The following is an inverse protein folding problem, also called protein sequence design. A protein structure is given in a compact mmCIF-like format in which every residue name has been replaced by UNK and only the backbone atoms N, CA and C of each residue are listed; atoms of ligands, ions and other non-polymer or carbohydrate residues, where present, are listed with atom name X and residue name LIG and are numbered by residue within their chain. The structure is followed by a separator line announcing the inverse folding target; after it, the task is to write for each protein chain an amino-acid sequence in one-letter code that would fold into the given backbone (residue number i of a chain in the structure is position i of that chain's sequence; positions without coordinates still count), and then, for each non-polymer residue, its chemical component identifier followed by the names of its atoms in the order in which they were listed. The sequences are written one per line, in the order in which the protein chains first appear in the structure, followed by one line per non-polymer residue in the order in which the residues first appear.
data_IF_340796073521
#
_entry.id   IF_340796073521
#
_cell.length_a   1.000
_cell.length_b   1.000
_cell.length_c   1.000
_cell.angle_alpha   90.00
_cell.angle_beta   90.00
_cell.angle_gamma   90.00
#
_symmetry.space_group_name_H-M   'P 1'
#
loop_
_entity.id
_entity.type
_entity.pdbx_description
1 polymer ?
#
# COMPACT_ATOMS: atom_id res chain seq x y z
N UNK A 1 -23.38 10.92 -24.47
CA UNK A 1 -22.12 11.90 -23.77
C UNK A 1 -21.77 11.41 -22.94
N UNK A 2 -20.43 9.96 -22.98
CA UNK A 2 -20.33 10.05 -21.26
C UNK A 2 -19.66 11.02 -20.83
N UNK A 3 -19.86 12.44 -20.01
CA UNK A 3 -19.48 13.29 -19.46
C UNK A 3 -18.21 12.54 -17.87
N UNK A 4 -17.33 12.67 -17.99
CA UNK A 4 -16.73 12.44 -16.92
C UNK A 4 -16.33 13.83 -16.47
N UNK A 5 -16.44 13.73 -14.74
CA UNK A 5 -16.58 14.97 -13.82
C UNK A 5 -14.63 15.21 -13.41
N UNK A 6 -13.96 16.57 -13.55
CA UNK A 6 -13.15 16.85 -12.77
C UNK A 6 -12.82 16.64 -11.12
N UNK A 7 -12.09 15.73 -10.97
CA UNK A 7 -11.87 14.99 -9.24
C UNK A 7 -11.60 16.43 -8.34
N UNK A 8 -10.76 17.19 -8.93
CA UNK A 8 -10.47 18.64 -8.31
C UNK A 8 -11.84 19.58 -8.13
N UNK A 9 -12.23 20.19 -9.03
CA UNK A 9 -13.36 21.14 -8.99
C UNK A 9 -15.15 20.67 -9.92
N UNK A 10 -14.92 19.31 -9.67
CA UNK A 10 -16.16 18.97 -10.51
C UNK A 10 -16.79 18.70 -11.38
N UNK A 11 -16.14 19.96 -12.42
CA UNK A 11 -16.07 20.22 -13.73
C UNK A 11 -16.26 19.34 -15.10
N UNK A 12 -17.87 19.26 -15.80
CA UNK A 12 -17.71 18.39 -16.84
C UNK A 12 -16.63 18.42 -17.86
N UNK A 13 -16.26 16.70 -18.30
CA UNK A 13 -14.95 17.14 -18.91
C UNK A 13 -15.30 15.68 -20.29
N UNK A 14 -13.89 16.11 -21.46
CA UNK A 14 -14.49 15.02 -22.04
C UNK A 14 -13.67 14.02 -22.14
N UNK A 15 -13.77 12.77 -22.26
CA UNK A 15 -13.61 11.38 -21.96
C UNK A 15 -11.56 11.37 -22.61
N UNK A 16 -11.40 12.31 -23.38
CA UNK A 16 -9.77 12.24 -23.55
C UNK A 16 -9.27 13.58 -22.86
N UNK A 17 -9.62 13.90 -21.95
CA UNK A 17 -8.61 14.70 -20.75
C UNK A 17 -8.04 14.34 -20.02
N UNK A 18 -6.79 15.15 -20.08
CA UNK A 18 -6.01 14.21 -19.20
C UNK A 18 -6.27 13.73 -18.01
N UNK A 19 -5.46 12.93 -18.22
CA UNK A 19 -5.19 11.65 -16.65
C UNK A 19 -4.30 11.39 -15.87
N UNK A 20 -4.41 11.10 -14.40
CA UNK A 20 -2.98 11.05 -14.04
C UNK A 20 -2.54 9.40 -14.19
N UNK A 21 -1.54 8.84 -14.71
CA UNK A 21 -0.88 7.43 -14.69
C UNK A 21 -1.35 6.56 -13.60
N UNK A 22 -1.35 7.50 -12.45
CA UNK A 22 -0.81 6.37 -11.29
C UNK A 22 -2.62 6.04 -10.84
N UNK A 23 -3.45 7.48 -10.61
CA UNK A 23 -5.14 6.96 -10.59
C UNK A 23 -6.36 6.95 -10.99
N UNK A 24 -5.85 6.87 -12.71
CA UNK A 24 -6.67 6.72 -13.02
C UNK A 24 -7.43 8.08 -13.48
N UNK A 25 -7.80 9.25 -12.54
CA UNK A 25 -8.28 10.31 -12.35
C UNK A 25 -8.01 11.32 -13.56
N UNK A 26 -9.11 12.38 -13.74
CA UNK A 26 -9.45 12.88 -14.73
C UNK A 26 -9.19 14.59 -14.30
N UNK A 27 -8.59 15.84 -15.59
CA UNK A 27 -8.28 16.76 -14.70
C UNK A 27 -8.35 17.72 -15.46
N UNK A 28 -9.07 18.88 -15.46
CA UNK A 28 -9.21 20.30 -16.63
C UNK A 28 -7.94 20.31 -16.77
N UNK A 29 -6.99 20.81 -16.16
CA UNK A 29 -5.45 21.45 -16.54
C UNK A 29 -4.32 20.82 -14.92
N UNK A 30 -3.44 21.05 -15.21
CA UNK A 30 -2.71 20.69 -14.28
C UNK A 30 -2.33 21.51 -12.82
N UNK A 31 -3.23 22.57 -12.59
CA UNK A 31 -3.38 23.29 -11.24
C UNK A 31 -4.48 22.41 -10.66
N UNK A 32 -5.31 21.56 -11.14
CA UNK A 32 -6.53 20.73 -11.12
C UNK A 32 -5.40 19.57 -10.58
N UNK A 33 -5.00 19.31 -11.18
CA UNK A 33 -4.15 18.10 -10.62
C UNK A 33 -3.24 18.20 -9.60
N UNK A 34 -2.72 19.18 -9.86
CA UNK A 34 -1.99 19.50 -8.14
C UNK A 34 -2.51 19.93 -7.13
N UNK A 35 -3.66 20.55 -7.06
CA UNK A 35 -4.33 20.53 -6.62
C UNK A 35 -4.93 19.43 -5.72
N UNK A 36 -5.60 18.38 -6.58
CA UNK A 36 -6.06 17.21 -6.33
C UNK A 36 -4.77 16.27 -5.70
N UNK A 37 -3.18 16.36 -6.26
CA UNK A 37 -2.59 15.89 -5.93
C UNK A 37 -2.19 16.10 -4.43
N UNK A 38 -2.08 17.48 -3.76
CA UNK A 38 -1.96 18.24 -2.74
C UNK A 38 -3.04 17.95 -1.49
N UNK A 39 -4.20 17.77 -1.73
CA UNK A 39 -5.76 17.00 -0.91
C UNK A 39 -5.27 15.86 -0.99
N UNK A 40 -5.08 14.80 -1.77
CA UNK A 40 -5.84 13.75 -1.98
C UNK A 40 -4.35 12.84 -2.16
N UNK A 41 -3.58 12.93 -2.74
CA UNK A 41 -2.69 11.67 -3.49
C UNK A 41 -1.58 11.15 -2.22
N UNK A 42 -1.33 12.48 -1.39
CA UNK A 42 -0.40 11.97 0.33
C UNK A 42 -1.26 10.62 0.75
N UNK A 43 -2.40 10.22 0.84
CA UNK A 43 -3.55 9.45 1.49
C UNK A 43 -3.84 8.28 0.91
N UNK A 44 -3.32 8.33 -0.80
CA UNK A 44 -4.02 6.82 -1.94
C UNK A 44 -3.04 6.22 -2.31
N UNK A 45 -3.04 5.08 -1.44
CA UNK A 45 -2.29 3.60 -1.32
C UNK A 45 -1.34 3.59 -2.60
N UNK A 46 -0.61 2.78 -2.38
CA UNK A 46 0.71 2.40 -3.34
C UNK A 46 0.30 1.53 -4.34
N UNK A 47 0.86 1.15 -5.55
CA UNK A 47 1.01 1.04 -6.80
C UNK A 47 -0.23 -0.35 -6.96
N UNK A 48 0.23 -1.42 -6.08
CA UNK A 48 -0.27 -2.64 -6.17
C UNK A 48 -1.75 -2.23 -5.74
N UNK A 49 -2.55 -1.63 -5.17
CA UNK A 49 -3.67 -1.30 -4.70
C UNK A 49 -4.49 -1.14 -6.29
N UNK A 50 -3.93 -0.36 -7.23
CA UNK A 50 -4.60 -0.83 -8.45
C UNK A 50 -5.31 -1.59 -9.05
N UNK A 51 -4.75 -3.01 -8.96
CA UNK A 51 -5.53 -4.07 -9.24
C UNK A 51 -5.59 -5.02 -8.16
N UNK A 52 -6.64 -5.05 -7.34
CA UNK A 52 -7.32 -5.62 -5.90
C UNK A 52 -6.82 -7.53 -6.41
N UNK A 53 -5.86 -7.66 -5.51
CA UNK A 53 -5.61 -9.46 -5.96
C UNK A 53 -6.48 -9.75 -5.25
N UNK A 54 -7.12 -9.68 -3.72
CA UNK A 54 -7.30 -10.02 -2.75
C UNK A 54 -9.35 -10.66 -2.65
N UNK A 55 -9.69 -10.02 -3.84
CA UNK A 55 -11.03 -10.56 -4.41
C UNK A 55 -10.84 -11.73 -5.32
N UNK A 56 -9.60 -11.84 -5.88
CA UNK A 56 -9.95 -12.78 -6.59
C UNK A 56 -9.05 -14.22 -6.12
N UNK A 57 -8.14 -14.12 -5.61
CA UNK A 57 -7.05 -14.98 -4.53
C UNK A 57 -7.41 -15.43 -3.10
N UNK A 58 -7.45 -16.25 -2.95
CA UNK A 58 -7.87 -17.10 -1.48
C UNK A 58 -7.15 -16.67 -0.55
N UNK A 59 -7.57 -16.94 0.84
CA UNK A 59 -6.57 -16.05 1.90
C UNK A 59 -4.95 -16.35 1.86
N UNK A 60 -4.82 -17.32 1.06
CA UNK A 60 -3.27 -18.23 1.29
C UNK A 60 -2.95 -17.40 0.34
N UNK A 61 -3.16 -17.33 -0.92
CA UNK A 61 -2.61 -17.15 -2.27
C UNK A 61 -2.15 -15.92 -2.03
N UNK A 62 -3.36 -15.11 -1.74
CA UNK A 62 -3.14 -13.34 -1.32
C UNK A 62 -1.73 -13.41 -0.32
N UNK A 63 -1.40 -13.72 0.68
CA UNK A 63 -0.34 -14.21 1.74
C UNK A 63 0.87 -14.46 1.21
N UNK A 64 1.07 -14.94 -0.14
CA UNK A 64 2.00 -15.43 -0.75
C UNK A 64 2.68 -14.26 -1.50
N UNK A 65 1.66 -14.07 -2.46
CA UNK A 65 1.63 -12.69 -3.25
C UNK A 65 2.41 -11.39 -2.45
N UNK A 66 1.65 -10.95 -1.26
CA UNK A 66 2.10 -10.21 -0.42
C UNK A 66 3.54 -10.23 0.39
N UNK A 67 3.87 -11.46 0.36
CA UNK A 67 4.91 -11.88 1.15
C UNK A 67 6.29 -11.30 -0.05
N UNK A 68 6.49 -11.88 -1.07
CA UNK A 68 7.22 -11.92 -2.42
C UNK A 68 6.80 -10.46 -2.51
N UNK A 69 6.07 -9.26 -2.82
CA UNK A 69 6.17 -7.75 -3.10
C UNK A 69 6.73 -7.68 -2.34
N UNK A 70 6.16 -7.81 -0.45
CA UNK A 70 7.06 -6.67 0.43
C UNK A 70 8.22 -7.00 0.46
N UNK A 71 9.16 -8.01 0.29
CA UNK A 71 10.58 -8.34 0.21
C UNK A 71 11.15 -7.86 -1.04
N UNK A 72 10.50 -7.81 -2.27
CA UNK A 72 10.98 -6.93 -3.45
C UNK A 72 11.00 -5.39 -3.32
N UNK A 73 10.08 -5.03 -2.48
CA UNK A 73 9.70 -3.54 -1.70
C UNK A 73 10.96 -2.83 -1.10
N UNK A 74 11.13 -3.85 -0.02
CA UNK A 74 12.39 -3.46 0.62
C UNK A 74 13.90 -3.67 -0.05
N UNK A 75 14.26 -4.66 -0.97
CA UNK A 75 15.38 -4.26 -1.75
C UNK A 75 15.38 -3.35 -3.08
N UNK A 76 14.25 -2.84 -3.03
CA UNK A 76 13.83 -1.57 -3.78
C UNK A 76 14.12 0.07 -3.01
N UNK A 77 13.82 -0.67 -2.10
CA UNK A 77 14.15 0.57 -0.64
C UNK A 77 12.87 1.24 -0.43
N UNK A 78 12.04 1.03 -1.19
CA UNK A 78 10.42 1.52 -1.12
C UNK A 78 9.63 1.23 0.14
N UNK A 79 10.40 1.61 1.04
CA UNK A 79 10.28 1.11 2.37
C UNK A 79 8.36 1.52 2.70
N UNK A 80 8.33 2.80 2.15
CA UNK A 80 7.12 2.96 2.80
C UNK A 80 5.57 2.08 2.00
N UNK A 81 5.83 1.75 0.94
CA UNK A 81 4.89 1.20 -0.04
C UNK A 81 5.05 -0.28 1.11
N UNK A 82 6.36 -0.74 1.00
CA UNK A 82 6.10 -2.06 2.10
C UNK A 82 5.66 -1.87 3.37
N UNK A 83 5.61 -1.26 4.07
CA UNK A 83 4.81 -0.63 5.83
C UNK A 83 3.76 -0.92 5.13
N UNK A 84 3.08 0.11 4.43
CA UNK A 84 1.47 0.24 3.42
C UNK A 84 0.85 -0.89 3.18
N UNK A 85 1.46 -1.84 2.87
CA UNK A 85 1.18 -3.33 2.20
C UNK A 85 0.83 -4.04 3.66
N UNK A 86 2.29 -4.08 4.44
CA UNK A 86 2.21 -5.02 5.55
C UNK A 86 1.08 -5.03 6.06
N UNK A 87 0.86 -3.25 7.17
CA UNK A 87 0.47 -3.32 8.01
C UNK A 87 -1.56 -3.66 7.28
N UNK A 88 -1.70 -3.56 6.13
CA UNK A 88 -3.07 -4.14 5.84
C UNK A 88 -3.37 -5.58 6.09
N UNK A 89 -2.37 -6.14 5.36
CA UNK A 89 -1.92 -7.88 4.85
C UNK A 89 -2.25 -8.82 6.30
N UNK A 90 -1.18 -8.19 7.58
CA UNK A 90 -0.76 -8.92 8.63
C UNK A 90 -2.67 -9.00 9.58
N UNK A 91 -3.13 -7.92 9.29
CA UNK A 91 -4.44 -8.76 10.57
C UNK A 91 -5.13 -9.43 9.75
N UNK A 92 -4.99 -10.06 8.44
CA UNK A 92 -5.89 -10.47 7.82
C UNK A 92 -5.57 -11.92 7.83
N UNK A 93 -4.09 -11.54 7.87
CA UNK A 93 -3.33 -13.33 8.29
C UNK A 93 -3.48 -13.80 9.43
N UNK A 94 -3.51 -13.13 10.27
CA UNK A 94 -4.03 -13.54 11.72
C UNK A 94 -4.95 -14.13 11.87
N UNK A 95 -5.88 -13.21 11.32
CA UNK A 95 -7.39 -13.93 11.23
C UNK A 95 -7.52 -15.46 10.56
N UNK A 96 -7.05 -15.48 9.75
CA UNK A 96 -7.10 -16.91 8.69
C UNK A 96 -5.92 -17.79 9.27
N UNK A 97 -4.59 -17.65 9.39
CA UNK A 97 -3.83 -18.32 9.65
C UNK A 97 -3.48 -18.72 11.43
N UNK A 98 -3.77 -17.79 12.05
CA UNK A 98 -2.81 -17.21 13.57
C UNK A 98 -2.02 -16.75 13.26
N UNK A 99 -1.52 -16.03 14.53
CA UNK A 99 -0.64 -15.46 14.43
C UNK A 99 1.27 -15.76 14.37
N UNK A 100 1.37 -17.27 14.89
CA UNK A 100 2.35 -17.57 14.76
C UNK A 100 2.76 -18.89 13.45
N UNK A 101 1.72 -18.90 12.97
CA UNK A 101 1.75 -19.28 11.31
C UNK A 101 2.84 -18.94 10.33
N UNK A 102 3.95 -19.71 10.23
CA UNK A 102 5.41 -19.27 9.52
C UNK A 102 4.68 -18.13 8.56
N UNK A 103 3.72 -18.14 7.69
CA UNK A 103 3.88 -17.05 6.58
C UNK A 103 2.84 -15.78 7.50
N UNK A 104 2.47 -15.84 8.53
CA UNK A 104 1.81 -14.73 9.09
C UNK A 104 3.27 -14.11 9.38
N UNK A 105 4.38 -15.20 10.28
CA UNK A 105 5.42 -14.69 10.98
C UNK A 105 6.74 -13.88 10.07
N UNK A 106 6.37 -14.50 8.60
CA UNK A 106 7.32 -13.69 7.45
C UNK A 106 6.81 -12.48 7.35
N UNK A 107 5.30 -11.91 7.28
CA UNK A 107 5.00 -10.91 6.89
C UNK A 107 5.21 -10.01 7.93
N UNK A 108 5.35 -10.09 9.29
CA UNK A 108 5.55 -9.45 10.45
C UNK A 108 6.91 -9.06 10.22
N UNK A 109 7.65 -10.36 9.72
CA UNK A 109 9.45 -9.92 9.82
C UNK A 109 9.21 -8.88 8.83
N UNK A 110 8.99 -9.41 7.31
CA UNK A 110 9.20 -7.82 6.31
C UNK A 110 8.77 -6.33 7.07
N UNK A 111 8.21 -6.57 7.64
CA UNK A 111 7.22 -4.77 8.44
C UNK A 111 8.84 -4.61 9.58
N UNK A 112 9.45 -5.29 10.37
CA UNK A 112 10.14 -4.82 11.15
C UNK A 112 11.19 -4.53 10.25
N UNK A 113 11.82 -5.30 9.49
CA UNK A 113 12.89 -5.00 8.17
C UNK A 113 12.62 -3.45 7.62
N UNK A 114 11.30 -3.75 6.84
CA UNK A 114 10.94 -2.18 6.61
C UNK A 114 10.94 -0.96 7.43
N UNK A 115 10.12 -1.36 9.02
CA UNK A 115 10.60 -0.33 9.35
C UNK A 115 11.83 0.26 10.44
N UNK A 116 12.59 -1.00 10.52
CA UNK A 116 14.45 -0.25 10.76
C UNK A 116 15.00 0.58 9.49
N UNK A 117 14.53 0.39 8.53
CA UNK A 117 15.12 0.72 7.30
C UNK A 117 14.73 2.08 6.88
N UNK A 118 13.20 2.76 7.13
CA UNK A 118 12.71 3.64 6.71
C UNK A 118 12.69 4.60 8.02
N UNK A 119 13.10 4.17 9.42
CA UNK A 119 13.30 4.44 10.33
C UNK A 119 14.22 5.72 10.49
N UNK A 120 13.61 6.80 10.33
CA UNK A 120 14.45 7.90 11.16
C UNK A 120 13.60 8.46 12.30
N UNK A 121 13.26 7.37 12.76
CA UNK A 121 12.56 8.06 14.41
C UNK A 121 12.32 6.48 14.98
N UNK A 122 12.43 7.20 16.57
CA UNK A 122 12.21 6.05 17.67
C UNK A 122 11.12 5.16 17.63
N UNK A 123 10.04 5.60 17.24
CA UNK A 123 8.82 5.35 17.14
C UNK A 123 8.87 3.57 16.47
N UNK A 124 9.11 3.99 15.72
CA UNK A 124 9.11 2.95 14.29
C UNK A 124 10.00 2.03 14.68
N UNK A 125 11.25 2.04 15.57
CA UNK A 125 12.30 1.24 16.12
C UNK A 125 11.35 0.86 16.99
N UNK A 126 11.26 1.08 18.04
CA UNK A 126 10.32 0.48 18.86
C UNK A 126 9.23 -0.57 18.72
N UNK A 127 8.22 -0.20 17.36
CA UNK A 127 7.66 -0.99 16.31
C UNK A 127 8.60 -2.33 16.17
N UNK A 128 9.69 -2.37 15.57
CA UNK A 128 10.15 -3.03 14.64
C UNK A 128 10.39 -4.15 16.12
N UNK A 129 10.97 -3.68 16.85
CA UNK A 129 11.11 -4.39 18.15
C UNK A 129 10.09 -5.46 18.65
N UNK A 130 9.12 -4.80 18.38
CA UNK A 130 7.82 -5.68 19.13
C UNK A 130 7.84 -6.69 17.95
N UNK A 131 7.39 -6.10 17.00
CA UNK A 131 7.16 -7.09 16.21
C UNK A 131 8.17 -8.13 16.02
N UNK A 132 9.59 -7.85 16.42
CA UNK A 132 10.77 -8.66 16.15
C UNK A 132 10.56 -10.39 17.57
N UNK A 133 9.93 -9.65 18.75
CA UNK A 133 10.04 -10.11 19.79
C UNK A 133 8.88 -11.02 20.13
N UNK A 134 7.57 -10.77 19.39
CA UNK A 134 6.94 -11.75 18.98
C UNK A 134 6.86 -12.65 18.03
N UNK A 135 7.76 -12.17 17.02
CA UNK A 135 8.08 -13.35 16.29
C UNK A 135 8.73 -14.96 16.50
N UNK A 136 9.37 -14.80 17.87
CA UNK A 136 10.66 -14.81 17.97
C UNK A 136 10.31 -16.18 19.58
N UNK A 137 9.19 -16.38 19.57
CA UNK A 137 8.88 -16.92 20.65
C UNK A 137 8.22 -18.82 19.66
#
# INVERSE_FOLDING_TARGET
MILTTCAACAAPLALNAPRCVRCQVRYCNKTCQMDHWRRGHKQIRPRFWSRRPRARLGPDEYVVCADILAKTLNMLEDYAESIALLRDVIPSSIAAFGLDERRTLRLRYWLADALLHAGTDKAMIREAIEVFEDTSL
#
